data_IF_549792389708
#
_entry.id   IF_549792389708
#
_cell.length_a   1.000
_cell.length_b   1.000
_cell.length_c   1.000
_cell.angle_alpha   90.00
_cell.angle_beta   90.00
_cell.angle_gamma   90.00
#
_symmetry.space_group_name_H-M   'P 1'
#
loop_
_entity.id
_entity.type
_entity.pdbx_description
1 polymer ?
#
# COMPACT_ATOMS: atom_id res chain seq x y z
N UNK A 1 2.29 -2.47 -12.39
CA UNK A 1 1.76 -1.67 -13.37
C UNK A 1 1.60 -1.09 -14.36
N UNK A 2 1.11 -1.01 -15.44
CA UNK A 2 1.58 -0.47 -16.44
C UNK A 2 1.20 0.76 -16.92
N UNK A 3 1.60 1.92 -17.34
CA UNK A 3 1.43 3.35 -17.51
C UNK A 3 -0.10 3.36 -18.11
N UNK A 4 -0.42 2.57 -19.21
CA UNK A 4 -1.57 2.58 -19.51
C UNK A 4 -2.86 2.22 -18.51
N UNK A 5 -2.66 1.41 -17.91
CA UNK A 5 -3.63 0.65 -16.69
C UNK A 5 -3.65 1.80 -15.79
N UNK A 6 -2.41 2.44 -15.18
CA UNK A 6 -2.67 3.69 -14.25
C UNK A 6 -3.58 4.93 -14.86
N UNK A 7 -3.11 4.99 -16.24
CA UNK A 7 -4.07 6.68 -16.50
C UNK A 7 -6.03 6.10 -16.79
N UNK A 8 -5.74 4.61 -17.10
CA UNK A 8 -7.46 4.08 -16.92
C UNK A 8 -7.86 4.41 -15.72
N UNK A 9 -7.34 3.75 -14.42
CA UNK A 9 -7.59 4.20 -13.08
C UNK A 9 -7.88 5.60 -12.72
N UNK A 10 -7.21 6.69 -13.15
CA UNK A 10 -7.30 7.67 -12.89
C UNK A 10 -8.52 8.24 -13.78
N UNK A 11 -8.86 7.78 -14.98
CA UNK A 11 -9.95 8.45 -15.65
C UNK A 11 -11.11 7.77 -15.55
N UNK A 12 -11.50 6.27 -14.56
CA UNK A 12 -12.13 5.80 -13.38
C UNK A 12 -13.13 6.56 -12.50
N UNK A 13 -11.93 7.01 -11.49
CA UNK A 13 -12.18 7.43 -10.60
C UNK A 13 -12.49 9.17 -10.25
N UNK A 14 -12.17 10.03 -11.48
CA UNK A 14 -12.31 10.90 -12.09
C UNK A 14 -13.99 10.81 -13.09
N UNK A 15 -14.23 9.48 -13.46
CA UNK A 15 -15.41 9.83 -14.20
C UNK A 15 -16.83 9.28 -12.97
N UNK A 16 -16.39 8.80 -11.49
CA UNK A 16 -17.04 8.72 -10.58
C UNK A 16 -16.94 9.77 -9.92
N UNK A 17 -16.49 10.81 -9.83
CA UNK A 17 -16.17 11.94 -9.52
C UNK A 17 -15.63 11.64 -8.18
N UNK A 18 -14.69 11.38 -7.95
CA UNK A 18 -13.58 10.84 -7.06
C UNK A 18 -12.73 11.65 -7.22
N UNK A 19 -12.43 13.00 -6.92
CA UNK A 19 -11.36 13.90 -6.94
C UNK A 19 -10.13 13.33 -5.76
N UNK A 20 -10.68 13.05 -4.92
CA UNK A 20 -9.37 12.92 -3.81
C UNK A 20 -9.41 11.63 -3.92
N UNK A 21 -9.82 10.28 -4.37
CA UNK A 21 -9.04 9.08 -4.47
C UNK A 21 -8.14 9.34 -5.56
N UNK A 22 -8.48 9.89 -6.76
CA UNK A 22 -7.27 10.25 -8.22
C UNK A 22 -6.14 11.21 -7.20
N UNK A 23 -6.18 11.72 -6.50
CA UNK A 23 -5.38 13.02 -6.02
C UNK A 23 -4.27 11.72 -4.88
N UNK A 24 -5.08 10.76 -4.24
CA UNK A 24 -4.41 10.06 -3.45
C UNK A 24 -4.17 8.72 -4.01
N UNK A 25 -4.22 8.42 -5.23
CA UNK A 25 -4.02 7.58 -6.06
C UNK A 25 -2.66 8.06 -6.62
N UNK A 26 -2.47 9.34 -7.07
CA UNK A 26 -1.34 9.80 -8.13
C UNK A 26 0.14 9.95 -7.10
N UNK A 27 -0.55 10.42 -6.09
CA UNK A 27 0.52 10.65 -4.60
C UNK A 27 1.05 9.43 -4.09
N UNK A 28 0.58 8.19 -3.97
CA UNK A 28 0.87 6.43 -3.97
C UNK A 28 1.58 6.37 -5.11
N UNK A 29 1.34 6.83 -6.15
CA UNK A 29 1.95 6.03 -7.06
C UNK A 29 3.26 6.63 -8.02
N UNK A 30 3.65 8.29 -7.71
CA UNK A 30 4.34 8.83 -8.12
C UNK A 30 6.03 8.97 -7.34
N UNK A 31 7.05 8.62 -7.87
CA UNK A 31 8.23 7.93 -7.38
C UNK A 31 9.44 9.33 -7.62
N UNK A 32 10.36 9.37 -6.49
CA UNK A 32 11.22 10.30 -6.81
C UNK A 32 10.33 12.11 -6.65
N UNK A 33 11.60 13.04 -6.54
CA UNK A 33 11.09 14.45 -6.91
C UNK A 33 10.99 13.94 -8.20
N UNK A 34 9.63 14.06 -8.57
CA UNK A 34 9.39 14.02 -10.05
C UNK A 34 8.56 16.06 -9.97
N UNK A 35 8.56 16.53 -11.14
CA UNK A 35 7.79 17.87 -11.11
C UNK A 35 6.52 17.60 -10.85
N UNK A 36 5.89 16.27 -11.47
CA UNK A 36 4.45 16.59 -10.89
C UNK A 36 3.91 15.99 -9.35
N UNK A 37 4.68 15.72 -8.89
CA UNK A 37 4.54 15.76 -7.37
C UNK A 37 4.05 17.06 -6.73
N UNK A 38 4.86 17.89 -7.11
CA UNK A 38 4.38 19.63 -6.34
C UNK A 38 3.10 19.80 -7.21
N UNK A 39 2.79 19.28 -8.05
CA UNK A 39 1.58 19.61 -8.34
C UNK A 39 0.43 19.16 -8.22
N UNK A 40 0.33 17.66 -7.52
CA UNK A 40 -0.41 16.85 -6.86
C UNK A 40 -0.55 17.62 -5.50
N UNK A 41 0.45 17.66 -4.82
CA UNK A 41 0.13 18.33 -3.58
C UNK A 41 -0.18 19.63 -3.51
N UNK A 42 -0.13 20.48 -4.43
CA UNK A 42 -1.02 21.65 -4.59
C UNK A 42 -2.43 21.79 -5.10
N UNK A 43 -3.22 20.64 -5.83
CA UNK A 43 -3.98 20.00 -6.37
C UNK A 43 -4.99 19.78 -5.38
N UNK A 44 -4.00 19.04 -4.35
CA UNK A 44 -5.06 18.29 -2.75
C UNK A 44 -4.95 19.71 -2.04
N UNK A 45 -4.03 20.20 -1.73
CA UNK A 45 -4.25 21.55 -0.71
C UNK A 45 -5.49 22.30 -1.54
N UNK A 46 -5.88 22.96 -3.11
CA UNK A 46 -6.67 23.33 -3.74
C UNK A 46 -8.05 22.58 -3.54
N UNK A 47 -8.36 21.74 -3.31
CA UNK A 47 -9.56 20.64 -2.97
C UNK A 47 -10.01 20.78 -1.52
N UNK A 48 -8.78 20.37 -0.75
CA UNK A 48 -9.29 20.71 0.83
C UNK A 48 -9.54 22.23 0.90
N UNK A 49 -9.09 23.23 0.55
CA UNK A 49 -9.65 25.11 0.62
C UNK A 49 -11.30 24.66 0.26
N UNK A 50 -11.05 24.58 -1.07
CA UNK A 50 -12.78 24.18 -1.81
C UNK A 50 -13.73 23.52 -0.79
N UNK A 51 -13.16 22.39 -0.17
CA UNK A 51 -14.32 21.60 0.57
C UNK A 51 -14.12 22.82 2.20
N UNK A 52 -13.43 23.36 2.68
CA UNK A 52 -13.75 24.65 3.90
C UNK A 52 -14.25 25.70 2.58
N UNK A 53 -14.09 25.95 2.23
CA UNK A 53 -15.08 27.30 1.37
C UNK A 53 -16.46 26.88 1.42
N UNK A 54 -17.04 25.65 0.82
CA UNK A 54 -18.40 24.82 0.77
C UNK A 54 -19.11 24.89 2.19
N UNK A 55 -18.31 23.94 3.05
CA UNK A 55 -18.51 24.01 4.54
C UNK A 55 -18.65 25.60 5.22
N UNK A 56 -17.70 26.20 4.83
CA UNK A 56 -18.26 28.01 5.26
C UNK A 56 -19.24 28.81 4.93
N UNK A 57 -19.56 28.12 3.29
CA UNK A 57 -20.69 28.98 2.27
C UNK A 57 -19.96 30.31 1.98
N UNK A 58 -19.24 30.09 2.12
CA UNK A 58 -18.09 31.23 1.56
C UNK A 58 -18.01 31.48 0.04
N UNK A 59 -18.38 30.68 -1.02
CA UNK A 59 -18.62 30.45 -2.37
C UNK A 59 -20.13 29.99 -2.80
N UNK A 60 -20.13 30.83 -4.35
CA UNK A 60 -20.75 30.09 -5.16
C UNK A 60 -20.92 29.29 -5.94
N UNK A 61 -22.26 28.41 -6.09
CA UNK A 61 -22.57 27.21 -6.89
C UNK A 61 -21.75 26.82 -7.96
N UNK A 62 -21.82 28.03 -8.97
CA UNK A 62 -20.84 28.31 -10.06
C UNK A 62 -19.73 28.01 -9.47
N UNK A 63 -18.79 29.06 -9.10
CA UNK A 63 -17.60 29.12 -8.87
C UNK A 63 -16.90 28.26 -8.05
N UNK A 64 -17.77 27.27 -7.45
CA UNK A 64 -17.67 25.67 -7.00
C UNK A 64 -17.36 25.11 -8.15
N UNK A 65 -18.34 24.34 -9.15
CA UNK A 65 -18.18 23.87 -10.14
C UNK A 65 -16.70 24.22 -11.28
N UNK A 66 -16.92 25.98 -11.03
CA UNK A 66 -15.53 25.87 -11.81
C UNK A 66 -13.95 25.27 -11.34
N UNK A 67 -14.23 25.23 -10.09
CA UNK A 67 -13.06 24.91 -9.25
C UNK A 67 -12.99 23.75 -9.51
N UNK A 68 -14.38 22.81 -9.27
CA UNK A 68 -13.88 21.44 -9.47
C UNK A 68 -13.36 20.81 -10.95
N UNK A 69 -13.83 21.61 -11.99
CA UNK A 69 -13.51 21.60 -13.37
C UNK A 69 -12.06 21.81 -13.60
N UNK A 70 -11.41 23.11 -13.57
CA UNK A 70 -9.86 23.68 -13.51
C UNK A 70 -9.32 22.56 -12.36
N UNK A 71 -9.48 21.23 -11.24
CA UNK A 71 -8.96 20.39 -10.70
C UNK A 71 -8.99 19.12 -11.66
N UNK A 72 -10.10 18.84 -11.72
CA UNK A 72 -10.17 17.65 -12.88
C UNK A 72 -9.50 17.85 -14.19
N UNK A 73 -9.43 19.00 -14.67
CA UNK A 73 -8.67 19.22 -16.00
C UNK A 73 -6.94 19.49 -15.66
N UNK A 74 -6.80 19.66 -14.03
CA UNK A 74 -5.49 19.71 -14.03
C UNK A 74 -4.65 18.36 -13.45
N UNK A 75 -5.83 17.22 -13.14
CA UNK A 75 -5.51 16.06 -12.80
C UNK A 75 -5.48 15.30 -14.21
N UNK A 76 -6.34 15.57 -14.85
CA UNK A 76 -5.96 14.81 -16.31
C UNK A 76 -5.07 15.34 -17.47
N UNK A 77 -4.33 16.62 -16.83
CA UNK A 77 -3.06 17.08 -17.43
C UNK A 77 -1.85 16.14 -17.41
N UNK A 78 -1.86 16.13 -15.69
CA UNK A 78 -0.58 15.55 -15.09
C UNK A 78 -0.69 14.35 -15.55
N UNK A 79 -2.02 13.40 -15.68
CA UNK A 79 -2.01 11.92 -16.07
C UNK A 79 -1.75 11.62 -17.25
N UNK A 80 -1.71 12.61 -18.29
CA UNK A 80 -1.16 12.29 -19.69
C UNK A 80 0.09 13.04 -20.06
N UNK A 81 0.68 13.20 -18.94
CA UNK A 81 2.33 13.34 -18.92
C UNK A 81 3.19 12.19 -18.71
N UNK A 82 2.30 11.58 -17.99
CA UNK A 82 3.46 11.19 -17.25
C UNK A 82 4.24 10.00 -17.67
N UNK A 83 4.82 9.46 -17.44
CA UNK A 83 5.88 8.60 -18.37
C UNK A 83 6.13 7.71 -17.37
N UNK A 84 6.83 6.58 -17.83
CA UNK A 84 7.15 5.19 -16.93
C UNK A 84 8.22 4.90 -15.76
N UNK A 85 8.94 6.51 -16.16
CA UNK A 85 10.12 6.47 -15.23
C UNK A 85 9.31 7.84 -13.93
N UNK A 86 8.39 8.36 -14.55
CA UNK A 86 7.44 8.95 -12.93
C UNK A 86 6.99 7.78 -12.32
N UNK A 87 6.30 6.71 -12.40
CA UNK A 87 5.51 5.75 -12.02
C UNK A 87 6.87 4.77 -11.25
N UNK A 88 8.15 4.91 -11.32
CA UNK A 88 9.26 3.75 -11.33
C UNK A 88 9.22 2.32 -11.87
N UNK A 89 8.86 2.46 -13.02
CA UNK A 89 8.54 1.44 -14.09
C UNK A 89 9.70 1.69 -14.71
N UNK A 90 10.64 0.34 -14.17
CA UNK A 90 11.84 0.04 -14.95
C UNK A 90 11.56 -0.35 -16.84
N UNK A 91 12.45 -0.18 -17.04
CA UNK A 91 12.25 -1.15 -18.52
C UNK A 91 13.05 -2.19 -18.32
N UNK A 92 11.99 -3.50 -18.33
CA UNK A 92 12.66 -4.71 -18.46
C UNK A 92 14.00 -4.97 -19.03
N UNK A 93 15.18 -4.95 -18.60
CA UNK A 93 16.22 -5.25 -19.48
C UNK A 93 15.71 -6.60 -19.81
N UNK A 94 15.94 -6.74 -20.74
CA UNK A 94 15.70 -7.81 -22.22
C UNK A 94 15.35 -9.35 -21.62
N UNK A 95 14.16 -10.16 -21.88
CA UNK A 95 13.32 -11.30 -20.67
C UNK A 95 15.03 -12.23 -20.78
N UNK A 96 15.46 -11.79 -19.42
CA UNK A 96 16.21 -13.43 -19.46
C UNK A 96 15.03 -14.32 -19.47
N UNK A 97 15.54 -15.29 -20.32
CA UNK A 97 14.45 -16.39 -20.90
C UNK A 97 14.31 -17.13 -19.13
N UNK A 98 13.34 -16.80 -18.82
CA UNK A 98 12.67 -17.89 -17.49
C UNK A 98 12.15 -18.50 -17.97
N UNK A 99 13.24 -19.53 -18.12
CA UNK A 99 12.64 -21.25 -18.30
C UNK A 99 12.00 -21.74 -16.88
N UNK A 100 10.28 -21.80 -16.88
CA UNK A 100 10.16 -22.78 -16.30
C UNK A 100 10.38 -23.23 -14.67
N UNK A 101 10.77 -21.82 -13.95
CA UNK A 101 11.08 -22.57 -12.57
C UNK A 101 10.05 -22.50 -11.58
N UNK A 102 9.52 -24.07 -11.40
CA UNK A 102 8.51 -24.51 -10.71
C UNK A 102 8.92 -24.23 -8.77
N UNK A 103 10.05 -23.70 -8.69
CA UNK A 103 10.69 -23.66 -7.12
C UNK A 103 9.12 -22.79 -6.87
N UNK A 104 8.92 -23.47 -5.38
CA UNK A 104 8.21 -22.57 -4.28
C UNK A 104 8.63 -21.72 -3.58
N UNK A 105 9.22 -20.81 -3.67
CA UNK A 105 9.67 -19.48 -3.01
C UNK A 105 8.90 -18.97 -1.72
N UNK A 106 9.49 -19.19 -0.44
CA UNK A 106 9.18 -19.13 0.92
C UNK A 106 9.14 -17.79 1.21
N UNK A 107 8.55 -17.04 1.48
CA UNK A 107 8.11 -15.83 1.38
C UNK A 107 7.62 -15.38 3.39
N UNK A 108 8.38 -14.50 4.05
CA UNK A 108 7.86 -14.45 5.13
C UNK A 108 6.43 -13.35 5.20
N UNK A 109 5.55 -14.07 6.33
CA UNK A 109 3.92 -13.37 6.35
C UNK A 109 3.52 -12.66 7.83
N UNK A 110 3.85 -11.55 7.68
CA UNK A 110 3.47 -10.78 8.70
C UNK A 110 2.01 -10.68 9.35
N UNK A 111 1.22 -11.24 10.43
CA UNK A 111 -0.51 -10.83 10.10
C UNK A 111 -0.29 -10.79 11.70
N UNK A 112 -1.71 -10.60 12.25
CA UNK A 112 -2.47 -10.82 13.21
C UNK A 112 -2.88 -12.28 13.23
N UNK A 113 -3.09 -12.75 13.91
CA UNK A 113 -4.07 -14.17 14.09
C UNK A 113 -5.59 -13.21 13.90
N UNK A 114 -6.36 -14.02 12.78
CA UNK A 114 -7.57 -13.45 12.60
C UNK A 114 -8.43 -13.85 13.73
N UNK A 115 -9.34 -13.32 13.88
CA UNK A 115 -10.32 -13.24 15.81
C UNK A 115 -11.53 -13.42 15.13
N UNK A 116 -11.90 -13.33 13.49
CA UNK A 116 -13.22 -13.11 13.24
C UNK A 116 -13.09 -14.11 11.64
N UNK A 117 -14.57 -14.17 11.67
CA UNK A 117 -14.28 -15.31 10.55
C UNK A 117 -14.38 -14.32 9.00
N UNK A 118 -14.33 -13.05 8.93
CA UNK A 118 -14.25 -12.20 7.80
C UNK A 118 -12.63 -12.41 7.69
N UNK A 119 -12.15 -11.75 8.89
CA UNK A 119 -10.34 -11.79 8.56
C UNK A 119 -9.96 -12.95 8.20
N UNK A 120 -10.81 -14.59 8.62
CA UNK A 120 -10.15 -15.42 8.58
C UNK A 120 -10.15 -16.27 6.91
N UNK A 121 -10.91 -15.65 6.12
CA UNK A 121 -11.80 -15.84 4.66
C UNK A 121 -10.73 -14.78 4.09
N UNK A 122 -10.69 -13.83 4.56
CA UNK A 122 -9.55 -12.94 3.47
C UNK A 122 -8.80 -13.49 3.69
N UNK A 123 -7.74 -13.35 4.98
CA UNK A 123 -6.51 -13.94 4.97
C UNK A 123 -6.57 -15.64 3.76
N UNK A 124 -7.59 -16.48 4.09
CA UNK A 124 -7.04 -17.79 3.27
C UNK A 124 -7.17 -17.17 2.07
N UNK A 125 -8.24 -16.34 1.81
CA UNK A 125 -8.45 -15.94 -0.39
C UNK A 125 -6.97 -14.98 -0.54
N UNK A 126 -6.61 -14.12 0.44
CA UNK A 126 -5.45 -13.30 0.12
C UNK A 126 -4.34 -14.65 0.07
N UNK A 127 -3.76 -15.15 0.82
CA UNK A 127 -2.87 -16.58 0.43
C UNK A 127 -2.79 -16.97 -1.17
N UNK A 128 -4.27 -17.59 -1.60
CA UNK A 128 -4.56 -17.63 -2.79
C UNK A 128 -4.22 -17.19 -3.74
N UNK A 129 -4.12 -15.85 -3.71
CA UNK A 129 -3.49 -14.64 -4.57
C UNK A 129 -2.03 -14.87 -4.86
N UNK A 130 -0.99 -15.36 -3.81
CA UNK A 130 0.20 -15.42 -3.97
C UNK A 130 0.25 -16.67 -4.27
N UNK A 131 -0.19 -17.79 -4.13
CA UNK A 131 0.00 -19.27 -4.59
C UNK A 131 -0.03 -19.28 -6.08
N UNK A 132 -0.36 -18.83 -6.54
CA UNK A 132 -0.94 -18.90 -8.14
C UNK A 132 0.53 -18.50 -8.86
N UNK A 133 1.55 -17.53 -7.83
CA UNK A 133 2.57 -17.25 -8.34
C UNK A 133 3.76 -17.84 -7.66
N UNK A 134 3.70 -19.28 -7.14
CA UNK A 134 4.41 -20.04 -6.67
C UNK A 134 5.20 -19.39 -5.32
N UNK A 135 4.87 -19.02 -4.47
CA UNK A 135 5.12 -18.11 -3.64
C UNK A 135 4.77 -18.95 -2.01
N UNK A 136 4.78 -19.27 -1.37
CA UNK A 136 4.77 -19.81 0.25
C UNK A 136 5.01 -19.02 1.28
N UNK A 137 3.45 -18.91 2.32
CA UNK A 137 4.10 -18.11 3.32
C UNK A 137 4.23 -18.70 4.88
N UNK A 138 5.28 -18.40 5.06
CA UNK A 138 5.78 -18.91 6.49
C UNK A 138 5.81 -17.76 7.38
N UNK A 139 5.26 -17.94 8.66
CA UNK A 139 5.40 -17.21 9.82
C UNK A 139 5.82 -18.20 10.78
N UNK A 140 6.69 -17.23 11.56
CA UNK A 140 8.08 -18.04 12.85
C UNK A 140 7.10 -18.43 14.06
N UNK A 141 7.73 -19.39 14.40
CA UNK A 141 7.12 -19.99 15.59
C UNK A 141 7.18 -19.08 16.48
N UNK A 142 6.59 -19.30 17.80
CA UNK A 142 6.08 -18.27 18.96
C UNK A 142 7.33 -18.45 20.16
N UNK A 143 7.73 -17.97 20.34
CA UNK A 143 8.72 -18.24 21.62
C UNK A 143 8.84 -17.03 22.87
N UNK A 144 8.10 -17.67 24.17
CA UNK A 144 7.94 -16.81 25.12
C UNK A 144 9.16 -16.15 25.98
N UNK A 145 10.43 -16.92 25.47
CA UNK A 145 11.78 -16.47 26.00
C UNK A 145 12.37 -15.24 25.25
N UNK A 146 12.52 -16.01 23.78
CA UNK A 146 12.66 -14.83 22.87
C UNK A 146 12.39 -14.69 21.46
N UNK A 147 11.09 -13.39 21.74
CA UNK A 147 10.16 -13.18 20.80
C UNK A 147 10.49 -12.98 19.54
N UNK A 148 11.88 -12.50 19.36
CA UNK A 148 12.46 -12.06 18.04
C UNK A 148 13.36 -12.58 17.46
N UNK A 149 13.81 -13.69 18.47
CA UNK A 149 14.53 -14.53 17.65
C UNK A 149 14.05 -15.35 16.23
N UNK A 150 12.75 -16.25 16.71
CA UNK A 150 11.89 -17.08 15.53
C UNK A 150 11.94 -16.08 14.72
N UNK A 151 11.18 -14.75 14.90
CA UNK A 151 11.60 -14.05 13.92
C UNK A 151 12.32 -13.67 12.94
N UNK A 152 13.57 -13.06 13.56
CA UNK A 152 15.44 -13.00 12.55
C UNK A 152 15.80 -14.31 12.11
N UNK A 153 15.41 -15.27 12.65
CA UNK A 153 15.87 -16.50 11.70
C UNK A 153 14.64 -17.06 10.82
N UNK A 154 13.70 -16.97 10.66
CA UNK A 154 13.09 -17.07 9.94
C UNK A 154 13.06 -16.03 8.68
N UNK A 155 13.44 -14.71 9.25
CA UNK A 155 13.60 -13.83 7.90
C UNK A 155 14.54 -14.32 7.18
N UNK A 156 15.59 -15.18 7.50
CA UNK A 156 16.86 -15.57 6.98
C UNK A 156 16.92 -16.75 6.06
N UNK A 157 15.42 -17.37 6.19
CA UNK A 157 15.30 -18.28 5.66
C UNK A 157 14.37 -18.39 4.04
N UNK A 158 13.53 -16.97 4.18
CA UNK A 158 12.45 -16.58 2.93
C UNK A 158 13.20 -15.47 2.09
N UNK A 159 12.64 -15.04 0.94
CA UNK A 159 13.26 -14.11 0.05
C UNK A 159 12.39 -13.11 -0.73
N UNK A 160 11.20 -13.00 0.55
CA UNK A 160 10.32 -11.74 0.44
C UNK A 160 10.05 -11.30 2.04
N UNK A 161 8.75 -10.28 2.26
CA UNK A 161 8.26 -10.44 3.30
C UNK A 161 6.96 -9.44 2.88
N UNK A 162 5.91 -10.23 3.35
CA UNK A 162 4.55 -9.54 2.81
C UNK A 162 3.73 -9.35 4.70
N UNK A 163 3.47 -8.24 4.68
CA UNK A 163 2.46 -7.63 5.95
C UNK A 163 1.29 -7.58 5.61
N UNK A 164 0.24 -8.09 6.48
CA UNK A 164 -0.58 -7.79 6.08
C UNK A 164 -1.79 -6.95 7.77
N UNK A 165 -1.64 -5.77 7.51
CA UNK A 165 -2.69 -4.80 9.13
C UNK A 165 -3.82 -4.84 8.95
N UNK A 166 -4.15 -5.97 8.98
CA UNK A 166 -5.34 -5.93 9.72
C UNK A 166 -5.72 -5.52 11.18
N UNK A 167 -6.91 -4.73 11.04
CA UNK A 167 -7.29 -4.42 12.94
C UNK A 167 -7.19 -5.49 13.79
N UNK A 168 -6.91 -5.08 15.02
CA UNK A 168 -6.73 -6.00 16.24
C UNK A 168 -7.37 -5.38 17.22
N UNK A 169 -7.08 -4.11 17.18
CA UNK A 169 -7.52 -3.05 18.40
C UNK A 169 -9.24 -2.14 17.69
N UNK A 170 -9.82 -1.62 18.45
CA UNK A 170 -10.81 -0.84 18.39
C UNK A 170 -10.79 0.11 19.56
N UNK A 171 -10.18 1.68 19.56
CA UNK A 171 -10.63 2.56 20.48
C UNK A 171 -11.74 3.28 19.94
N UNK A 172 -12.84 3.94 21.21
CA UNK A 172 -13.67 4.30 20.59
C UNK A 172 -13.58 6.03 20.84
N UNK A 173 -12.33 6.05 21.87
CA UNK A 173 -12.47 7.67 22.25
C UNK A 173 -10.71 7.75 22.53
N UNK A 174 -9.89 8.08 22.16
CA UNK A 174 -8.70 8.07 22.99
C UNK A 174 -8.43 9.80 23.18
N UNK A 175 -7.31 10.12 23.65
CA UNK A 175 -6.44 11.47 23.48
C UNK A 175 -5.11 11.26 23.12
N UNK A 176 -4.75 11.99 22.30
CA UNK A 176 -3.49 12.38 21.22
C UNK A 176 -2.38 13.25 22.26
N UNK A 177 -1.40 12.80 22.64
CA UNK A 177 -0.31 13.74 23.34
C UNK A 177 -1.07 14.64 24.38
N UNK A 178 -1.74 13.97 25.24
CA UNK A 178 -2.16 14.76 26.64
C UNK A 178 -1.77 15.66 27.30
N UNK A 179 -2.21 16.77 27.34
CA UNK A 179 -1.64 18.29 28.30
C UNK A 179 -0.51 18.65 27.71
N UNK A 180 -0.55 18.86 26.17
CA UNK A 180 0.44 18.86 25.02
C UNK A 180 -0.41 20.54 24.14
N UNK A 181 0.49 21.21 23.55
CA UNK A 181 -0.58 21.82 22.87
C UNK A 181 -0.56 21.36 21.78
N UNK A 182 -0.83 20.24 21.33
CA UNK A 182 -0.64 19.32 20.11
C UNK A 182 -2.20 18.57 20.52
N UNK A 183 -2.25 18.63 21.94
CA UNK A 183 -3.53 17.27 21.98
C UNK A 183 -5.03 17.54 21.05
N UNK A 184 -5.38 16.20 20.61
CA UNK A 184 -6.02 16.20 20.23
C UNK A 184 -7.05 14.84 20.88
N UNK A 185 -8.46 14.81 20.80
CA UNK A 185 -9.61 13.92 20.87
C UNK A 185 -9.53 13.57 19.78
N UNK A 186 -9.63 11.86 19.43
CA UNK A 186 -9.87 11.74 18.27
C UNK A 186 -10.84 10.69 18.83
N UNK A 187 -11.48 10.20 17.70
CA UNK A 187 -13.00 9.17 18.36
C UNK A 187 -12.67 7.81 17.00
N UNK A 188 -13.10 6.68 17.43
CA UNK A 188 -13.19 5.57 16.83
C UNK A 188 -11.83 5.36 15.48
N UNK A 189 -10.96 5.02 16.64
CA UNK A 189 -9.57 4.58 16.33
C UNK A 189 -9.34 3.07 15.97
N UNK A 190 -8.93 2.75 14.98
CA UNK A 190 -8.46 1.40 14.42
C UNK A 190 -7.07 0.90 14.66
N UNK A 191 -6.34 0.15 15.18
CA UNK A 191 -4.93 -0.21 15.36
C UNK A 191 -5.03 -1.91 14.99
N UNK A 192 -3.76 -2.13 13.77
CA UNK A 192 -3.50 -3.12 14.09
C UNK A 192 -2.59 -4.17 14.97
N UNK A 193 -2.01 -4.94 15.10
CA UNK A 193 -0.71 -5.34 16.01
C UNK A 193 0.56 -4.57 15.93
N UNK A 194 0.52 -4.24 16.97
CA UNK A 194 2.14 -3.87 16.82
C UNK A 194 3.06 -4.79 16.47
N UNK A 195 2.96 -6.23 16.39
CA UNK A 195 3.73 -6.83 15.48
C UNK A 195 3.94 -6.73 13.79
N UNK A 196 3.36 -6.30 13.43
CA UNK A 196 3.16 -6.00 12.08
C UNK A 196 3.94 -4.63 11.41
N UNK A 197 4.74 -3.72 12.33
CA UNK A 197 5.15 -3.02 12.47
C UNK A 197 6.75 -3.49 12.19
N UNK A 198 6.90 -4.25 13.45
CA UNK A 198 8.27 -4.52 13.79
C UNK A 198 8.73 -5.79 12.60
N UNK A 199 7.82 -6.69 12.23
CA UNK A 199 7.94 -7.65 11.42
C UNK A 199 8.40 -6.87 9.93
N UNK A 200 7.56 -6.12 9.49
CA UNK A 200 8.21 -5.27 8.66
C UNK A 200 9.34 -4.46 8.31
N UNK A 201 9.60 -3.51 9.42
CA UNK A 201 10.94 -3.14 9.91
C UNK A 201 12.00 -4.39 9.99
N UNK A 202 12.09 -5.51 10.29
CA UNK A 202 13.37 -6.26 10.34
C UNK A 202 13.42 -6.91 8.93
N UNK A 203 12.24 -7.23 8.06
CA UNK A 203 11.98 -7.69 6.72
C UNK A 203 12.73 -6.45 6.44
N UNK A 204 12.84 -5.26 6.10
CA UNK A 204 13.41 -4.38 5.30
C UNK A 204 14.87 -4.31 5.62
N UNK A 205 15.07 -4.36 7.34
CA UNK A 205 16.75 -4.51 7.20
C UNK A 205 17.13 -5.48 7.18
N UNK A 206 16.73 -6.72 7.06
CA UNK A 206 16.78 -7.88 6.08
C UNK A 206 17.49 -7.50 4.40
N UNK A 207 16.79 -6.76 4.28
CA UNK A 207 17.16 -6.63 2.61
C UNK A 207 16.30 -7.17 1.53
N UNK A 208 15.15 -7.93 2.34
CA UNK A 208 13.91 -8.40 1.50
C UNK A 208 13.04 -7.03 0.64
N UNK A 209 12.78 -8.00 -0.50
CA UNK A 209 11.44 -7.32 -0.77
C UNK A 209 10.29 -7.35 -0.16
N UNK A 210 9.84 -6.24 0.71
CA UNK A 210 8.54 -5.90 1.40
C UNK A 210 7.15 -5.11 0.87
N UNK A 211 6.46 -5.85 0.84
CA UNK A 211 4.88 -5.51 0.40
C UNK A 211 3.83 -5.74 1.60
N UNK A 212 3.38 -4.38 1.66
CA UNK A 212 2.66 -4.07 3.13
C UNK A 212 1.22 -3.77 2.79
N UNK A 213 0.27 -4.68 3.15
CA UNK A 213 -1.16 -3.99 2.77
C UNK A 213 -1.70 -3.81 4.13
N UNK A 214 -2.72 -2.96 4.38
CA UNK A 214 -3.36 -2.37 5.59
C UNK A 214 -4.99 -2.30 5.19
N UNK A 215 -5.76 -2.28 6.07
CA UNK A 215 -6.83 -2.67 6.12
C UNK A 215 -7.30 -1.27 6.34
N UNK A 216 -8.58 -0.63 5.61
CA UNK A 216 -8.92 1.07 5.24
C UNK A 216 -8.91 1.70 6.18
N UNK A 217 -9.95 1.20 7.84
CA UNK A 217 -9.99 1.61 8.67
C UNK A 217 -8.67 1.85 9.50
N UNK A 218 -7.46 0.81 9.27
CA UNK A 218 -6.62 0.70 10.39
C UNK A 218 -5.65 2.43 10.11
N UNK A 219 -5.54 2.94 11.13
CA UNK A 219 -4.71 4.34 11.85
C UNK A 219 -3.46 3.43 10.45
N UNK A 220 -3.31 4.80 10.60
CA UNK A 220 -1.81 4.59 9.20
C UNK A 220 -0.66 5.38 10.58
N UNK A 221 0.52 4.47 10.44
CA UNK A 221 1.57 4.97 11.92
C UNK A 221 2.76 3.81 11.41
N UNK A 222 4.31 4.84 11.80
CA UNK A 222 5.08 3.82 11.13
C UNK A 222 5.30 3.02 9.80
N UNK A 223 5.64 1.81 9.91
CA UNK A 223 6.00 1.45 8.77
C UNK A 223 4.67 1.16 7.93
N UNK A 224 3.51 1.25 8.08
CA UNK A 224 2.20 1.30 7.45
C UNK A 224 1.43 2.87 7.54
N UNK A 225 2.52 4.13 6.90
CA UNK A 225 2.29 5.40 7.10
C UNK A 225 2.01 5.92 5.58
N UNK A 226 1.36 6.21 5.63
CA UNK A 226 1.34 6.85 3.51
C UNK A 226 2.33 7.83 3.51
N UNK A 227 3.27 7.75 2.85
CA UNK A 227 3.93 8.70 2.39
C UNK A 227 5.08 8.40 3.00
N UNK A 228 5.46 7.46 3.27
CA UNK A 228 7.05 7.02 3.59
C UNK A 228 7.53 6.48 2.27
N UNK A 229 8.20 7.20 1.52
CA UNK A 229 8.43 7.49 -0.23
C UNK A 229 9.37 5.79 -0.23
N UNK A 230 9.56 5.22 0.65
CA UNK A 230 9.89 3.94 -0.14
C UNK A 230 9.07 2.78 0.52
N UNK A 231 8.14 2.51 0.79
CA UNK A 231 7.31 1.43 1.06
C UNK A 231 6.20 1.56 0.62
N UNK A 232 5.44 1.10 -0.54
CA UNK A 232 3.99 1.22 -1.20
C UNK A 232 3.21 0.25 -0.12
N UNK A 233 2.13 1.14 0.34
CA UNK A 233 1.59 0.54 1.01
C UNK A 233 -0.04 0.89 0.40
N UNK A 234 -1.13 -0.92 0.65
CA UNK A 234 -2.15 -1.03 -0.08
C UNK A 234 -3.08 -1.33 0.89
N UNK A 235 -4.22 -0.43 0.36
CA UNK A 235 -5.55 -0.44 1.39
C UNK A 235 -6.25 -1.34 0.97
N UNK A 236 -6.89 -2.23 2.19
CA UNK A 236 -8.20 -3.17 1.36
C UNK A 236 -8.99 -3.66 2.58
N UNK A 237 -10.41 -3.72 2.50
CA UNK A 237 -11.74 -4.25 2.81
C UNK A 237 -11.11 -5.49 2.89
N UNK A 238 -11.42 -5.68 4.24
CA UNK A 238 -11.66 -7.41 5.12
C UNK A 238 -12.72 -7.67 4.12
N UNK A 239 -14.24 -6.99 4.63
CA UNK A 239 -15.84 -7.60 3.80
C UNK A 239 -15.78 -7.68 2.16
N UNK A 240 -14.82 -7.28 1.98
CA UNK A 240 -14.42 -7.44 -0.01
C UNK A 240 -13.04 -7.74 -0.63
N UNK A 241 -13.00 -9.38 0.00
CA UNK A 241 -12.37 -10.09 -0.49
C UNK A 241 -11.77 -10.12 -2.58
N UNK A 242 -12.81 -9.58 -2.76
CA UNK A 242 -12.52 -10.06 -4.39
C UNK A 242 -12.69 -9.02 -5.32
N UNK A 243 -11.88 -7.45 -4.04
CA UNK A 243 -11.11 -6.29 -4.38
C UNK A 243 -9.65 -6.47 -5.13
N UNK A 244 -9.07 -7.76 -4.37
CA UNK A 244 -7.43 -8.54 -4.84
C UNK A 244 -7.76 -9.29 -6.45
N UNK A 245 -8.95 -9.13 -6.62
CA UNK A 245 -8.96 -10.16 -8.47
C UNK A 245 -9.14 -8.57 -9.35
N UNK A 246 -8.78 -7.11 -9.02
CA UNK A 246 -8.95 -6.16 -9.84
C UNK A 246 -7.90 -6.09 -10.55
N UNK A 247 -7.58 -5.68 -11.35
CA UNK A 247 -6.23 -5.25 -12.34
C UNK A 247 -5.12 -4.92 -10.91
N UNK A 248 -5.40 -4.11 -10.58
CA UNK A 248 -4.48 -3.32 -9.77
C UNK A 248 -4.10 -4.05 -8.88
N UNK A 249 -4.57 -4.74 -7.84
CA UNK A 249 -3.70 -5.86 -6.64
C UNK A 249 -3.47 -7.02 -7.72
N UNK A 250 -3.88 -7.06 -8.80
CA UNK A 250 -3.03 -8.57 -9.48
C UNK A 250 -1.48 -8.06 -9.82
N UNK A 251 -1.72 -7.23 -10.74
CA UNK A 251 -0.41 -6.54 -11.25
C UNK A 251 0.49 -5.78 -10.13
N UNK A 252 -0.03 -5.56 -8.99
CA UNK A 252 0.38 -5.55 -8.07
C UNK A 252 1.36 -6.78 -7.30
N UNK A 253 0.15 -7.80 -6.97
CA UNK A 253 1.09 -8.96 -6.44
C UNK A 253 2.06 -9.48 -7.44
N UNK A 254 1.71 -9.50 -8.57
CA UNK A 254 2.09 -10.03 -9.99
C UNK A 254 3.95 -9.60 -10.18
N UNK A 255 3.49 -7.63 -9.76
CA UNK A 255 4.89 -7.19 -9.53
C UNK A 255 6.14 -7.16 -8.46
N UNK A 256 5.54 -7.45 -6.96
CA UNK A 256 6.17 -7.94 -6.08
C UNK A 256 6.61 -9.33 -6.11
N UNK A 257 5.87 -10.71 -6.74
CA UNK A 257 5.90 -11.64 -6.97
C UNK A 257 7.62 -11.96 -7.92
N UNK A 258 7.88 -10.98 -9.17
CA UNK A 258 9.07 -10.97 -10.13
C UNK A 258 10.31 -10.19 -8.96
N UNK A 259 9.99 -9.29 -8.18
CA UNK A 259 10.72 -8.99 -7.13
C UNK A 259 11.80 -10.14 -6.38
N UNK A 260 10.35 -10.73 -6.03
CA UNK A 260 11.03 -11.81 -4.78
C UNK A 260 11.98 -12.95 -5.56
N UNK A 261 11.32 -13.52 -6.71
CA UNK A 261 12.35 -14.01 -7.59
C UNK A 261 13.66 -13.99 -7.92
N UNK A 262 13.64 -12.19 -8.42
CA UNK A 262 15.10 -11.62 -8.37
C UNK A 262 15.91 -11.81 -7.51
N UNK A 263 15.30 -11.81 -6.31
CA UNK A 263 15.80 -11.93 -5.22
C UNK A 263 16.40 -12.81 -4.82
N UNK A 264 15.18 -14.04 -4.95
CA UNK A 264 15.57 -15.74 -4.98
C UNK A 264 17.01 -16.10 -5.55
N UNK A 265 17.13 -15.63 -6.81
CA UNK A 265 17.58 -16.06 -7.65
C UNK A 265 19.15 -15.77 -7.53
N UNK A 266 19.25 -14.26 -7.63
CA UNK A 266 20.65 -13.46 -6.90
C UNK A 266 21.29 -14.20 -5.10
N UNK A 267 20.23 -14.37 -4.72
CA UNK A 267 20.56 -15.10 -3.68
C UNK A 267 21.16 -16.43 -3.42
N UNK A 268 20.96 -17.20 -4.80
CA UNK A 268 21.29 -18.61 -4.86
C UNK A 268 22.43 -18.56 -5.90
N UNK A 269 22.82 -17.90 -6.11
CA UNK A 269 24.33 -17.79 -7.43
C UNK A 269 25.13 -18.07 -6.29
N UNK A 270 26.20 -18.98 -6.85
CA UNK A 270 27.60 -19.06 -6.21
C UNK A 270 27.99 -17.40 -6.13
N UNK A 271 29.01 -17.43 -4.32
CA UNK A 271 30.13 -16.61 -4.06
C UNK A 271 31.03 -16.56 -4.66
#
# INVERSE_FOLDING_TARGET
MTLQLFKTRIQELLSANEMEAALDFLTSELVGQSSHQNSVINLKARLANLRQDIINGSESPDKIQETKNSIRTSILGIKDLLTDKDLGIEKVASPVNISENTDVIPVFFSRGTPFNDSQKKFVDYFISRFEQYGLKFETPEWSAENPLLPVREKLKEVYGCVVLAMERMHSKENIYKPGSPKEEKIQEEFFTTPWVQMEAAMGYQQGLPLLIFSEKKVKTEGMIELGVHEFRIFKFDVENPSELDEDYYKNLIENWAKKVRQHYIVAKLPK
#
